data_IF_359463576659
#
_entry.id   IF_359463576659
#
_cell.length_a   1.000
_cell.length_b   1.000
_cell.length_c   1.000
_cell.angle_alpha   90.00
_cell.angle_beta   90.00
_cell.angle_gamma   90.00
#
_symmetry.space_group_name_H-M   'P 1'
#
loop_
_entity.id
_entity.type
_entity.pdbx_description
1 polymer ?
#
# COMPACT_ATOMS: atom_id res chain seq x y z
N UNK A 1 14.30 -18.85 3.42
CA UNK A 1 14.26 -18.93 4.72
C UNK A 1 12.94 -17.76 5.33
N UNK A 2 12.38 -18.66 6.09
CA UNK A 2 11.07 -18.00 6.49
C UNK A 2 11.69 -17.43 7.96
N UNK A 3 10.93 -16.49 7.87
CA UNK A 3 11.31 -15.54 9.49
C UNK A 3 9.91 -15.98 10.22
N UNK A 4 8.85 -15.80 9.81
CA UNK A 4 7.63 -16.14 10.13
C UNK A 4 7.84 -17.58 11.25
N UNK A 5 7.13 -17.89 11.96
CA UNK A 5 6.85 -18.99 12.97
C UNK A 5 5.37 -19.06 12.70
N UNK A 6 5.34 -20.59 11.61
CA UNK A 6 3.86 -20.81 11.58
C UNK A 6 3.08 -21.35 12.31
N UNK A 7 3.27 -21.92 13.98
CA UNK A 7 2.94 -22.62 14.50
C UNK A 7 2.34 -21.05 15.46
N UNK A 8 2.41 -20.07 15.23
CA UNK A 8 1.62 -19.10 15.46
C UNK A 8 0.33 -18.31 14.72
N UNK A 9 0.30 -18.81 13.31
CA UNK A 9 0.07 -17.95 12.27
C UNK A 9 -1.47 -19.06 12.88
N UNK A 10 -2.56 -18.85 11.91
CA UNK A 10 -3.90 -19.90 12.25
C UNK A 10 -3.62 -20.63 10.58
N UNK A 11 -4.61 -21.74 10.97
CA UNK A 11 -4.11 -22.63 9.82
C UNK A 11 -5.06 -21.96 8.49
N UNK A 12 -5.55 -21.47 8.34
CA UNK A 12 -6.10 -20.56 7.26
C UNK A 12 -5.52 -19.64 6.74
N UNK A 13 -4.35 -18.96 7.43
CA UNK A 13 -3.27 -17.53 6.81
C UNK A 13 -2.22 -19.01 6.12
N UNK A 14 -2.06 -19.89 7.05
CA UNK A 14 -1.45 -20.73 6.87
C UNK A 14 -0.92 -21.50 5.34
N UNK A 15 -2.53 -21.89 5.37
CA UNK A 15 -2.95 -22.22 3.58
C UNK A 15 -2.89 -21.72 2.43
N UNK A 16 -3.38 -20.32 3.23
CA UNK A 16 -3.08 -19.12 1.93
C UNK A 16 -1.90 -18.63 1.61
N UNK A 17 -1.22 -18.83 2.62
CA UNK A 17 0.38 -18.03 2.31
C UNK A 17 1.06 -19.52 1.42
N UNK A 18 0.45 -20.43 1.74
CA UNK A 18 1.53 -21.35 0.53
C UNK A 18 0.99 -21.77 -0.69
N UNK A 19 -0.39 -21.03 -0.96
CA UNK A 19 -0.77 -21.16 -1.79
C UNK A 19 -0.54 -19.88 -2.93
N UNK A 20 -0.10 -18.74 -2.31
CA UNK A 20 0.25 -17.73 -2.49
C UNK A 20 2.00 -18.20 -2.67
N UNK A 21 2.77 -18.78 -1.88
CA UNK A 21 3.82 -18.96 -2.16
C UNK A 21 4.22 -19.95 -3.43
N UNK A 22 3.40 -20.81 -3.66
CA UNK A 22 3.57 -21.61 -4.95
C UNK A 22 3.49 -21.05 -6.14
N UNK A 23 2.03 -20.33 -6.04
CA UNK A 23 2.28 -18.99 -7.39
C UNK A 23 3.42 -18.06 -7.77
N UNK A 24 3.98 -17.72 -6.43
CA UNK A 24 5.32 -16.92 -6.60
C UNK A 24 6.09 -17.79 -7.26
N UNK A 25 6.68 -18.84 -7.22
CA UNK A 25 7.29 -19.94 -7.28
C UNK A 25 7.43 -20.05 -9.02
N UNK A 26 6.14 -20.06 -9.32
CA UNK A 26 5.93 -20.08 -10.61
C UNK A 26 6.27 -19.44 -10.92
N UNK A 27 5.86 -18.36 -11.00
CA UNK A 27 5.90 -16.96 -11.47
C UNK A 27 7.60 -16.59 -11.71
N UNK A 28 8.59 -16.53 -11.07
CA UNK A 28 9.92 -16.70 -10.70
C UNK A 28 10.63 -17.74 -11.54
N UNK A 29 10.25 -18.87 -11.78
CA UNK A 29 10.20 -20.20 -13.02
C UNK A 29 10.41 -19.59 -13.98
N UNK A 30 9.29 -18.80 -14.48
CA UNK A 30 9.18 -18.56 -15.55
C UNK A 30 9.72 -17.23 -15.80
N UNK A 31 10.27 -16.26 -14.92
CA UNK A 31 10.84 -15.16 -15.16
C UNK A 31 11.92 -15.76 -15.17
N UNK A 32 12.52 -16.26 -14.64
CA UNK A 32 14.00 -16.68 -15.03
C UNK A 32 14.58 -17.76 -16.43
N UNK A 33 13.50 -17.71 -17.03
CA UNK A 33 13.52 -18.00 -18.46
C UNK A 33 14.21 -17.31 -19.59
N UNK A 34 13.32 -16.13 -19.30
CA UNK A 34 13.70 -14.59 -20.36
C UNK A 34 15.11 -14.88 -20.08
N UNK A 35 15.62 -14.51 -21.29
CA UNK A 35 17.00 -14.36 -21.91
C UNK A 35 18.04 -13.51 -20.74
N UNK A 36 17.22 -12.31 -21.26
CA UNK A 36 17.87 -10.91 -21.01
C UNK A 36 17.67 -10.94 -19.07
N UNK A 37 17.18 -11.87 -18.26
CA UNK A 37 16.83 -12.15 -17.01
C UNK A 37 18.14 -13.01 -16.30
N UNK A 38 19.16 -13.87 -17.48
CA UNK A 38 19.67 -14.95 -17.23
C UNK A 38 21.58 -14.06 -16.75
N UNK A 39 21.55 -12.91 -16.53
CA UNK A 39 22.66 -11.83 -16.59
C UNK A 39 23.03 -12.19 -14.74
N UNK A 40 21.92 -12.06 -14.29
CA UNK A 40 22.35 -12.16 -12.62
C UNK A 40 21.74 -13.32 -12.24
N UNK A 41 22.71 -13.68 -11.21
CA UNK A 41 22.50 -14.65 -10.50
C UNK A 41 21.86 -14.92 -9.45
N UNK A 42 20.31 -14.79 -9.90
CA UNK A 42 19.25 -14.95 -8.93
C UNK A 42 19.59 -15.51 -7.85
N UNK A 43 20.08 -17.22 -7.32
CA UNK A 43 19.88 -17.73 -6.65
C UNK A 43 20.87 -16.95 -5.15
N UNK A 44 22.26 -16.77 -6.16
CA UNK A 44 23.18 -16.08 -4.90
C UNK A 44 22.76 -14.62 -4.71
N UNK A 45 22.11 -13.52 -5.40
CA UNK A 45 21.28 -12.20 -5.17
C UNK A 45 20.04 -12.81 -3.87
N UNK A 46 19.44 -14.30 -4.01
CA UNK A 46 18.18 -14.29 -3.63
C UNK A 46 18.64 -14.18 -1.74
N UNK A 47 19.54 -15.53 -1.77
CA UNK A 47 19.82 -16.07 -0.96
C UNK A 47 20.41 -13.99 0.18
N UNK A 48 22.01 -14.32 -0.63
CA UNK A 48 21.78 -12.77 -0.02
C UNK A 48 21.13 -11.97 0.58
N UNK A 49 20.38 -11.79 0.08
CA UNK A 49 19.07 -10.34 0.74
C UNK A 49 18.17 -11.20 1.74
N UNK A 50 17.90 -12.70 1.47
CA UNK A 50 17.35 -13.15 2.54
C UNK A 50 18.27 -13.34 3.77
N UNK A 51 19.53 -13.20 3.79
CA UNK A 51 20.36 -13.98 4.75
C UNK A 51 20.69 -12.58 5.13
N UNK A 52 20.43 -11.93 4.82
CA UNK A 52 20.95 -10.27 5.61
C UNK A 52 19.19 -9.60 6.12
N UNK A 53 18.22 -9.88 5.81
CA UNK A 53 16.98 -9.67 6.44
C UNK A 53 16.45 -10.55 7.72
N UNK A 54 17.10 -11.95 7.64
CA UNK A 54 17.23 -13.21 9.03
C UNK A 54 18.07 -12.08 9.76
N UNK A 55 19.46 -11.79 9.50
CA UNK A 55 20.13 -11.36 10.72
C UNK A 55 19.85 -9.94 11.09
N UNK A 56 19.25 -8.83 9.82
CA UNK A 56 18.95 -7.86 10.72
C UNK A 56 17.16 -7.94 11.08
N UNK A 57 16.54 -8.66 11.41
CA UNK A 57 15.10 -9.03 11.97
C UNK A 57 16.20 -9.10 13.50
N UNK A 58 16.77 -10.50 13.40
CA UNK A 58 17.18 -11.01 14.56
C UNK A 58 18.20 -9.99 15.53
N UNK A 59 19.06 -9.07 15.00
CA UNK A 59 19.77 -8.22 15.68
C UNK A 59 18.49 -6.49 15.98
N UNK A 60 17.76 -6.97 15.78
CA UNK A 60 16.83 -5.65 15.58
C UNK A 60 17.43 -4.33 15.10
N UNK A 61 17.82 -4.44 14.20
CA UNK A 61 18.59 -3.28 13.04
C UNK A 61 19.68 -3.59 13.59
N UNK A 62 20.72 -3.77 14.50
CA UNK A 62 21.98 -3.13 15.08
C UNK A 62 23.11 -3.59 14.28
N UNK A 63 23.05 -4.66 13.98
CA UNK A 63 24.07 -5.07 12.79
C UNK A 63 24.19 -4.27 11.21
N UNK A 64 23.28 -4.20 10.82
CA UNK A 64 23.43 -3.69 9.69
C UNK A 64 22.50 -2.17 9.67
N UNK A 65 23.18 -1.44 9.35
CA UNK A 65 22.17 -0.24 8.73
C UNK A 65 21.21 -0.11 7.68
N UNK A 66 20.53 0.69 7.38
CA UNK A 66 20.02 0.85 6.33
C UNK A 66 20.77 1.39 4.99
N UNK A 67 21.50 2.08 5.68
CA UNK A 67 22.66 2.34 4.22
C UNK A 67 23.06 1.12 4.15
N UNK A 68 23.55 0.44 4.76
CA UNK A 68 24.33 -0.61 4.26
C UNK A 68 23.39 -2.18 3.86
N UNK A 69 22.38 -1.59 3.75
CA UNK A 69 20.75 -2.46 3.03
C UNK A 69 20.76 -2.58 1.88
N UNK A 70 21.04 -0.79 1.57
CA UNK A 70 20.78 -0.31 -0.09
C UNK A 70 22.45 -0.62 -0.49
N UNK A 71 23.34 -0.84 0.12
CA UNK A 71 24.73 -1.17 -0.71
C UNK A 71 24.62 -2.31 -0.93
N UNK A 72 24.22 -3.60 -0.24
CA UNK A 72 23.75 -4.64 -0.39
C UNK A 72 23.74 -4.99 -1.74
N UNK A 73 22.99 -4.08 -2.75
CA UNK A 73 22.50 -4.38 -4.27
C UNK A 73 23.16 -3.40 -5.01
N UNK A 74 23.90 -3.88 -6.43
CA UNK A 74 23.77 -2.79 -7.27
C UNK A 74 22.68 -2.15 -7.77
N UNK A 75 22.90 -1.43 -8.54
CA UNK A 75 21.59 -0.65 -9.06
C UNK A 75 20.99 -2.08 -10.44
N UNK A 76 21.86 -2.55 -10.67
CA UNK A 76 21.28 -3.27 -11.96
C UNK A 76 20.80 -4.14 -10.85
N UNK A 77 21.13 -5.06 -10.31
CA UNK A 77 20.25 -5.70 -8.96
C UNK A 77 18.97 -6.05 -8.26
N UNK A 78 18.79 -4.07 -8.22
CA UNK A 78 17.67 -3.91 -7.77
C UNK A 78 16.50 -3.72 -9.04
N UNK A 79 16.96 -3.02 -9.97
CA UNK A 79 16.20 -2.88 -11.18
C UNK A 79 15.47 -4.63 -11.78
N UNK A 80 16.67 -5.75 -11.40
CA UNK A 80 16.64 -6.97 -11.74
C UNK A 80 15.07 -7.17 -10.77
N UNK A 81 15.21 -6.92 -9.13
CA UNK A 81 14.51 -7.31 -8.52
C UNK A 81 13.36 -6.85 -8.22
N UNK A 82 12.71 -5.69 -8.57
CA UNK A 82 12.06 -4.67 -8.90
C UNK A 82 10.92 -5.19 -10.70
N UNK A 83 11.92 -5.52 -11.63
CA UNK A 83 11.08 -6.16 -12.18
C UNK A 83 10.97 -7.81 -12.04
N UNK A 84 11.10 -8.10 -11.18
CA UNK A 84 10.80 -10.08 -10.55
C UNK A 84 9.51 -9.56 -9.84
N UNK A 85 9.96 -9.12 -8.75
CA UNK A 85 8.68 -8.71 -8.07
C UNK A 85 7.37 -8.33 -9.05
N UNK A 86 7.73 -7.35 -9.84
CA UNK A 86 6.41 -6.64 -10.99
C UNK A 86 5.70 -7.78 -11.62
N UNK A 87 6.97 -8.73 -12.46
CA UNK A 87 6.53 -10.08 -13.12
C UNK A 87 5.83 -10.89 -12.47
N UNK A 88 6.00 -10.92 -10.97
CA UNK A 88 5.55 -12.23 -10.13
C UNK A 88 3.61 -11.10 -9.75
N UNK A 89 3.73 -10.16 -9.83
CA UNK A 89 2.14 -9.37 -9.13
C UNK A 89 1.50 -9.51 -10.68
N UNK A 90 1.63 -9.04 -11.64
CA UNK A 90 1.17 -9.16 -12.85
C UNK A 90 0.84 -10.66 -12.99
N UNK A 91 1.45 -12.00 -13.12
CA UNK A 91 1.36 -13.19 -13.02
C UNK A 91 0.11 -13.47 -12.31
N UNK A 92 -0.10 -13.35 -11.08
CA UNK A 92 -0.80 -13.13 -10.31
C UNK A 92 -2.15 -12.69 -10.84
N UNK A 93 -2.07 -11.41 -11.13
CA UNK A 93 -3.33 -10.71 -11.97
C UNK A 93 -3.94 -11.60 -13.21
N UNK A 94 -3.01 -11.68 -13.78
CA UNK A 94 -3.28 -12.84 -15.16
C UNK A 94 -4.28 -13.81 -14.79
N UNK A 95 -3.94 -14.31 -13.30
CA UNK A 95 -4.57 -16.22 -12.90
C UNK A 95 -5.68 -15.29 -12.31
N UNK A 96 -5.69 -14.61 -11.81
CA UNK A 96 -6.84 -13.81 -11.01
C UNK A 96 -8.08 -13.58 -12.06
N UNK A 97 -7.62 -13.19 -12.93
CA UNK A 97 -8.44 -12.61 -14.09
C UNK A 97 -9.00 -13.63 -15.29
N UNK A 98 -8.24 -14.71 -15.50
CA UNK A 98 -8.26 -15.71 -16.21
C UNK A 98 -9.48 -16.80 -15.09
N UNK A 99 -9.13 -16.94 -13.66
CA UNK A 99 -9.95 -17.98 -12.94
C UNK A 99 -11.46 -16.90 -12.67
N UNK A 100 -11.46 -15.25 -12.52
CA UNK A 100 -13.12 -14.90 -11.90
C UNK A 100 -12.88 -13.48 -13.27
N UNK A 101 -12.95 -13.23 -14.40
CA UNK A 101 -13.13 -12.24 -15.12
C UNK A 101 -13.99 -11.49 -14.72
N UNK A 102 -13.80 -10.24 -15.07
CA UNK A 102 -14.29 -8.95 -14.58
C UNK A 102 -15.76 -9.13 -15.15
N UNK A 103 -17.36 -8.67 -14.25
CA UNK A 103 -18.22 -8.55 -14.87
C UNK A 103 -18.38 -7.08 -15.89
N UNK A 104 -19.19 -7.84 -17.35
CA UNK A 104 -19.07 -6.81 -18.80
C UNK A 104 -19.60 -5.35 -18.11
N UNK A 105 -20.12 -5.64 -17.02
CA UNK A 105 -21.05 -4.15 -16.76
C UNK A 105 -20.38 -3.15 -15.92
N UNK A 106 -18.99 -3.66 -15.63
CA UNK A 106 -17.58 -2.94 -15.05
C UNK A 106 -17.01 -2.40 -16.10
N UNK A 107 -16.87 -0.78 -16.05
CA UNK A 107 -16.16 0.04 -17.06
C UNK A 107 -14.54 0.32 -16.67
N UNK A 108 -13.80 -0.18 -17.27
CA UNK A 108 -12.40 0.42 -17.04
C UNK A 108 -11.83 1.22 -18.38
N UNK A 109 -11.71 2.17 -17.79
CA UNK A 109 -10.86 3.33 -18.98
C UNK A 109 -9.66 3.94 -18.59
N UNK A 110 -8.71 3.80 -19.31
CA UNK A 110 -7.58 4.38 -19.05
C UNK A 110 -7.47 5.74 -19.23
N UNK A 111 -6.94 6.96 -18.68
CA UNK A 111 -6.80 8.27 -18.46
C UNK A 111 -5.10 8.88 -18.36
N UNK A 112 -4.99 9.94 -18.41
CA UNK A 112 -4.01 10.46 -18.06
C UNK A 112 -4.15 11.86 -17.39
N UNK A 113 -3.64 11.63 -15.68
CA UNK A 113 -4.14 12.96 -14.92
C UNK A 113 -2.80 13.63 -14.52
N UNK A 114 -2.84 14.76 -15.63
CA UNK A 114 -1.57 15.15 -15.88
C UNK A 114 -0.46 15.48 -15.91
N UNK A 115 -0.83 14.23 -17.14
CA UNK A 115 0.60 13.50 -17.30
C UNK A 115 0.70 11.97 -16.76
N UNK A 116 0.13 11.68 -15.66
CA UNK A 116 0.11 10.62 -15.05
C UNK A 116 -0.90 9.37 -15.87
N UNK A 117 -0.44 8.38 -15.83
CA UNK A 117 -1.60 7.34 -16.42
C UNK A 117 -2.34 6.97 -14.93
N UNK A 118 -3.34 6.63 -15.31
CA UNK A 118 -4.31 6.57 -14.36
C UNK A 118 -5.75 5.43 -15.02
N UNK A 119 -6.19 4.96 -13.92
CA UNK A 119 -7.49 4.29 -14.61
C UNK A 119 -8.82 4.43 -13.78
N UNK A 120 -10.19 4.63 -14.79
CA UNK A 120 -11.00 4.64 -13.86
C UNK A 120 -11.25 3.46 -14.38
N UNK A 121 -12.24 2.96 -12.67
CA UNK A 121 -12.74 1.96 -12.77
C UNK A 121 -14.51 2.37 -11.89
N UNK A 122 -15.53 1.90 -13.04
CA UNK A 122 -16.60 2.47 -12.91
C UNK A 122 -17.23 1.43 -12.61
N UNK A 123 -18.23 0.81 -11.29
CA UNK A 123 -19.21 -0.08 -11.25
C UNK A 123 -20.40 0.33 -11.81
N UNK A 124 -21.73 -0.08 -11.63
CA UNK A 124 -22.76 0.26 -11.77
C UNK A 124 -23.15 1.10 -10.85
N UNK A 125 -24.23 2.15 -10.94
CA UNK A 125 -24.94 2.88 -10.01
C UNK A 125 -23.71 3.64 -8.68
N UNK A 126 -22.40 3.44 -9.41
CA UNK A 126 -21.47 5.07 -8.96
C UNK A 126 -22.01 6.08 -9.47
N UNK A 127 -21.91 6.94 -7.90
CA UNK A 127 -22.01 8.05 -8.42
C UNK A 127 -20.68 8.79 -9.35
N UNK A 128 -21.61 9.90 -10.02
CA UNK A 128 -20.83 10.74 -10.95
C UNK A 128 -20.06 12.13 -10.54
N UNK A 129 -20.57 12.13 -9.56
CA UNK A 129 -19.59 13.51 -8.75
C UNK A 129 -18.52 12.72 -7.83
N UNK A 130 -18.55 11.97 -7.11
CA UNK A 130 -17.92 11.19 -6.39
C UNK A 130 -16.99 10.53 -6.72
N UNK A 131 -15.61 10.65 -6.30
CA UNK A 131 -14.30 9.86 -6.46
C UNK A 131 -13.49 9.20 -5.37
N UNK A 132 -13.16 8.00 -5.33
CA UNK A 132 -12.25 7.26 -4.73
C UNK A 132 -11.24 7.74 -5.17
N UNK A 133 -10.06 8.52 -4.62
CA UNK A 133 -8.39 8.67 -5.76
C UNK A 133 -8.11 7.66 -4.69
N UNK A 134 -7.58 6.53 -5.42
CA UNK A 134 -7.10 4.94 -4.86
C UNK A 134 -5.43 4.96 -5.57
N UNK A 135 -4.66 5.05 -4.22
CA UNK A 135 -3.01 4.59 -5.00
C UNK A 135 -3.04 2.80 -4.21
N UNK A 136 -2.44 2.16 -4.84
CA UNK A 136 -1.71 0.93 -5.00
C UNK A 136 -0.61 0.27 -3.64
N UNK A 137 -0.58 -0.22 -3.50
CA UNK A 137 0.55 -1.38 -2.48
C UNK A 137 1.68 -1.64 -3.59
N UNK A 138 2.88 -2.37 -2.49
CA UNK A 138 3.63 -2.45 -3.34
C UNK A 138 4.78 -1.95 -2.99
N UNK A 139 5.26 -1.12 -1.92
CA UNK A 139 6.46 -0.97 -1.35
C UNK A 139 6.90 0.13 -1.96
N UNK A 140 6.44 0.97 -2.70
CA UNK A 140 6.73 1.97 -3.87
C UNK A 140 7.05 1.49 -4.84
N UNK A 141 7.70 0.16 -5.32
CA UNK A 141 8.48 0.05 -6.29
C UNK A 141 7.71 -0.99 -6.89
N UNK A 142 6.53 -1.86 -6.93
CA UNK A 142 6.09 -2.76 -7.56
C UNK A 142 4.22 -2.34 -7.30
N UNK A 143 3.19 -2.96 -8.17
CA UNK A 143 1.99 -2.42 -8.12
C UNK A 143 1.56 -1.63 -9.21
N UNK A 144 0.41 -2.05 -9.51
CA UNK A 144 -0.25 -1.20 -10.30
C UNK A 144 -1.90 -0.87 -10.68
N UNK A 145 -2.58 -0.11 -11.09
CA UNK A 145 -3.96 0.24 -10.82
C UNK A 145 -4.42 -1.41 -11.27
N UNK A 146 -4.02 -1.91 -12.26
CA UNK A 146 -4.89 -3.28 -12.17
C UNK A 146 -4.14 -4.28 -11.34
N UNK A 147 -3.20 -4.41 -10.83
CA UNK A 147 -2.89 -5.55 -9.64
C UNK A 147 -4.03 -5.30 -8.62
N UNK A 148 -4.45 -4.02 -8.28
CA UNK A 148 -5.53 -4.13 -7.15
C UNK A 148 -7.02 -4.00 -7.34
N UNK A 149 -6.62 -4.11 -9.24
CA UNK A 149 -8.62 -3.92 -9.22
C UNK A 149 -9.67 -4.63 -8.87
N UNK A 150 -9.39 -5.83 -8.83
CA UNK A 150 -10.34 -6.96 -7.79
C UNK A 150 -11.08 -6.43 -6.35
N UNK A 151 -10.07 -5.18 -5.87
CA UNK A 151 -10.23 -5.05 -5.09
C UNK A 151 -10.63 -3.31 -4.48
N UNK A 152 -10.55 -2.51 -5.64
CA UNK A 152 -10.72 -1.34 -6.12
C UNK A 152 -11.92 -1.38 -6.42
N UNK A 153 -12.59 -2.31 -7.39
CA UNK A 153 -13.83 -2.57 -7.44
C UNK A 153 -14.73 -2.98 -6.67
N UNK A 154 -14.64 -3.64 -5.89
CA UNK A 154 -15.30 -3.87 -4.45
C UNK A 154 -15.72 -2.64 -3.68
N UNK A 155 -14.52 -1.90 -2.95
CA UNK A 155 -14.34 -0.78 -3.00
C UNK A 155 -15.41 0.50 -3.51
N UNK A 156 -15.38 0.38 -4.59
CA UNK A 156 -16.62 1.04 -5.50
C UNK A 156 -17.53 0.40 -5.48
N UNK A 157 -17.73 -0.87 -5.12
CA UNK A 157 -19.29 -1.09 -5.19
C UNK A 157 -19.71 -1.31 -4.00
N UNK A 158 -19.10 -1.15 -3.03
CA UNK A 158 -19.59 -0.90 -1.85
C UNK A 158 -19.61 0.07 -1.07
N UNK A 159 -18.79 1.59 -1.47
CA UNK A 159 -19.07 2.62 -1.77
C UNK A 159 -19.99 3.53 -2.61
N UNK A 160 -20.40 3.06 -3.43
CA UNK A 160 -20.99 3.76 -5.07
C UNK A 160 -20.14 5.04 -5.13
N UNK A 161 -19.31 5.10 -5.13
CA UNK A 161 -17.84 5.78 -5.81
C UNK A 161 -17.26 5.41 -7.12
N UNK A 162 -16.78 6.16 -8.59
CA UNK A 162 -15.60 5.64 -8.92
C UNK A 162 -14.52 5.94 -8.46
N UNK A 163 -13.94 4.90 -8.78
CA UNK A 163 -12.44 4.61 -8.48
C UNK A 163 -11.52 5.03 -9.55
N UNK A 164 -10.35 6.00 -9.00
CA UNK A 164 -9.72 7.04 -9.96
C UNK A 164 -7.87 6.04 -9.54
N UNK A 165 -8.01 4.30 -10.01
CA UNK A 165 -6.58 4.49 -9.89
C UNK A 165 -5.55 5.16 -10.10
N UNK A 166 -4.55 5.62 -9.38
CA UNK A 166 -3.17 6.33 -9.60
C UNK A 166 -2.46 5.48 -10.39
N UNK A 167 -1.37 5.12 -11.45
CA UNK A 167 -0.23 4.37 -12.02
C UNK A 167 0.77 5.71 -11.37
N UNK A 168 1.10 5.84 -10.49
CA UNK A 168 2.34 6.38 -9.97
C UNK A 168 3.73 5.52 -10.38
N UNK A 169 4.56 6.55 -10.61
CA UNK A 169 5.84 6.33 -10.92
C UNK A 169 6.54 5.48 -10.04
N UNK A 170 7.55 4.79 -10.58
CA UNK A 170 8.12 3.49 -9.01
C UNK A 170 9.85 3.65 -8.75
N UNK A 171 10.29 3.13 -7.47
CA UNK A 171 11.16 3.43 -7.68
C UNK A 171 11.96 1.83 -7.85
N UNK A 172 13.02 1.01 -8.17
CA UNK A 172 14.20 2.25 -8.26
C UNK A 172 14.49 3.25 -9.91
N UNK A 173 13.55 3.13 -10.71
CA UNK A 173 13.78 3.91 -11.63
C UNK A 173 13.17 5.48 -11.36
N UNK A 174 12.25 5.41 -10.24
CA UNK A 174 12.11 6.59 -10.12
C UNK A 174 11.68 6.98 -8.35
N UNK A 175 13.16 7.04 -7.84
CA UNK A 175 13.19 7.09 -6.29
C UNK A 175 12.19 8.27 -5.63
N UNK A 176 12.03 8.62 -4.64
CA UNK A 176 11.29 9.83 -3.78
C UNK A 176 11.89 10.70 -4.50
N UNK A 177 11.17 12.17 -4.53
CA UNK A 177 9.76 11.58 -4.45
C UNK A 177 8.95 11.65 -5.52
N UNK A 178 9.26 11.13 -6.63
CA UNK A 178 8.50 11.14 -7.72
C UNK A 178 7.08 10.30 -7.92
N UNK A 179 6.85 9.33 -7.01
CA UNK A 179 5.71 8.83 -6.94
C UNK A 179 4.22 9.77 -6.14
N UNK A 180 5.61 10.81 -4.96
CA UNK A 180 4.58 11.52 -4.32
C UNK A 180 3.97 12.94 -5.12
N UNK A 181 4.71 13.35 -6.27
CA UNK A 181 4.29 13.94 -7.11
C UNK A 181 2.79 13.63 -7.78
N UNK A 182 3.42 12.48 -8.20
CA UNK A 182 2.29 12.11 -8.83
C UNK A 182 1.28 11.74 -8.32
N UNK A 183 0.94 11.34 -6.71
CA UNK A 183 -0.31 11.57 -5.96
C UNK A 183 -1.29 12.28 -5.88
N UNK A 184 -0.09 13.82 -5.68
CA UNK A 184 -0.23 15.39 -5.86
C UNK A 184 -0.82 15.59 -7.13
N UNK A 185 -0.43 15.20 -8.47
CA UNK A 185 -1.02 15.73 -9.71
C UNK A 185 -1.99 15.30 -9.59
N UNK A 186 -2.67 13.85 -9.23
CA UNK A 186 -3.86 12.99 -10.12
C UNK A 186 -4.78 14.10 -8.97
N UNK A 187 -4.64 14.36 -7.69
CA UNK A 187 -5.84 14.99 -6.75
C UNK A 187 -5.92 16.40 -7.39
N UNK A 188 -5.12 17.05 -7.62
CA UNK A 188 -4.80 18.11 -8.48
C UNK A 188 -5.69 18.20 -9.60
N UNK A 189 -5.42 17.34 -10.63
CA UNK A 189 -6.67 17.13 -11.46
C UNK A 189 -7.91 16.75 -11.44
N UNK A 190 -8.46 16.23 -10.43
CA UNK A 190 -9.54 15.66 -10.19
C UNK A 190 -9.98 17.07 -9.59
N UNK A 191 -9.46 17.96 -8.92
CA UNK A 191 -9.94 19.55 -8.55
C UNK A 191 -10.21 19.86 -10.28
N UNK A 192 -9.39 20.36 -10.74
CA UNK A 192 -9.27 21.06 -12.06
C UNK A 192 -10.21 20.49 -13.21
N UNK A 193 -10.52 19.33 -12.60
CA UNK A 193 -11.43 18.62 -13.75
C UNK A 193 -13.27 19.09 -13.41
N UNK A 194 -13.10 19.69 -12.06
CA UNK A 194 -14.32 20.04 -11.61
C UNK A 194 -15.23 19.23 -10.37
N UNK A 195 -14.60 18.34 -10.06
CA UNK A 195 -14.72 17.59 -8.62
C UNK A 195 -14.49 18.45 -7.63
N UNK A 196 -15.43 18.35 -7.23
CA UNK A 196 -15.21 19.21 -5.46
C UNK A 196 -14.46 18.22 -4.80
N UNK A 197 -13.93 19.17 -3.53
CA UNK A 197 -12.62 18.53 -2.63
C UNK A 197 -13.86 17.32 -1.82
N UNK A 198 -14.81 18.06 -1.32
CA UNK A 198 -15.70 17.48 -0.32
C UNK A 198 -15.85 16.25 -1.43
N UNK A 199 -15.94 16.20 -2.59
CA UNK A 199 -16.59 14.81 -3.20
C UNK A 199 -15.35 13.56 -3.56
N UNK A 200 -14.01 13.92 -3.08
CA UNK A 200 -13.02 12.96 -2.51
C UNK A 200 -12.81 12.49 -1.75
N UNK A 201 -12.61 10.97 -1.63
CA UNK A 201 -11.94 10.52 -1.08
C UNK A 201 -10.99 9.71 -1.14
N UNK A 202 -9.93 10.01 -0.26
CA UNK A 202 -8.25 9.22 -0.65
C UNK A 202 -8.16 7.90 0.00
N UNK A 203 -7.78 7.19 -0.56
CA UNK A 203 -7.39 5.51 -0.26
C UNK A 203 -6.63 5.08 -0.51
N UNK A 204 -5.47 4.11 -0.04
CA UNK A 204 -4.85 3.55 -0.31
C UNK A 204 -3.90 2.53 0.66
N UNK A 205 -3.85 1.49 0.15
CA UNK A 205 -3.02 0.18 0.68
C UNK A 205 -1.65 0.31 0.79
N UNK A 206 -0.97 0.10 2.06
CA UNK A 206 0.66 -0.23 2.34
C UNK A 206 1.19 1.12 1.95
N UNK A 207 2.00 0.95 0.53
CA UNK A 207 2.78 2.18 -0.05
C UNK A 207 1.58 3.34 -0.20
N UNK A 208 0.83 2.95 -0.68
CA UNK A 208 -0.31 3.45 -1.13
C UNK A 208 -0.91 4.54 0.22
N UNK A 209 -1.21 3.72 1.37
CA UNK A 209 -1.29 4.23 2.74
C UNK A 209 -0.52 5.74 2.94
N UNK A 210 0.53 5.36 2.87
CA UNK A 210 1.71 5.93 2.56
C UNK A 210 1.96 7.34 1.80
N UNK A 211 0.86 6.72 0.89
CA UNK A 211 1.22 8.04 -0.39
C UNK A 211 -0.14 8.60 0.47
N UNK A 212 -1.13 8.68 0.53
CA UNK A 212 -2.31 9.01 1.04
C UNK A 212 -1.79 9.94 2.03
N UNK A 213 -1.22 9.42 2.90
CA UNK A 213 -0.89 10.73 4.27
C UNK A 213 -0.21 11.74 3.92
N UNK A 214 1.06 11.31 2.89
CA UNK A 214 1.75 12.51 1.90
C UNK A 214 1.07 12.86 1.61
N UNK A 215 0.50 12.54 0.68
CA UNK A 215 -0.63 13.67 -0.46
C UNK A 215 -1.05 14.65 0.52
N UNK A 216 -1.85 14.57 1.51
CA UNK A 216 -2.96 15.15 2.64
C UNK A 216 -1.76 16.55 3.05
N UNK A 217 -1.14 15.30 3.40
CA UNK A 217 0.51 16.68 4.06
C UNK A 217 0.59 18.12 3.11
N UNK A 218 1.09 17.52 1.75
CA UNK A 218 1.68 17.97 0.99
C UNK A 218 0.40 19.46 0.62
N UNK A 219 -0.77 18.90 0.12
CA UNK A 219 -1.71 19.42 -0.16
C UNK A 219 -2.16 20.45 0.50
N UNK A 220 -2.16 20.03 1.86
CA UNK A 220 -2.48 20.74 3.16
C UNK A 220 -1.56 22.06 3.39
N UNK A 221 -0.12 21.88 3.35
CA UNK A 221 0.65 22.73 3.64
C UNK A 221 0.54 23.55 2.42
N UNK A 222 0.30 22.86 1.07
CA UNK A 222 0.58 24.20 -0.09
C UNK A 222 -1.14 24.99 -0.19
N UNK A 223 -1.86 24.63 0.72
CA UNK A 223 -3.14 25.62 1.26
C UNK A 223 -4.33 25.11 0.05
N UNK A 224 -3.76 24.15 -0.82
CA UNK A 224 -5.06 23.20 -1.45
C UNK A 224 -6.29 22.45 -0.62
N UNK A 225 -7.56 22.88 -1.16
CA UNK A 225 -8.72 22.06 -0.34
C UNK A 225 -8.47 21.14 0.25
N UNK A 226 -9.00 20.36 1.13
CA UNK A 226 -8.64 19.00 1.15
C UNK A 226 -9.68 18.16 1.43
N UNK A 227 -9.58 16.54 0.68
CA UNK A 227 -10.76 15.72 0.69
C UNK A 227 -12.00 15.90 1.87
N UNK A 228 -12.54 15.04 1.55
CA UNK A 228 -13.78 15.01 2.16
C UNK A 228 -13.61 13.47 3.33
N UNK A 229 -12.69 12.98 3.10
CA UNK A 229 -11.93 11.93 4.19
C UNK A 229 -10.59 11.27 3.52
N UNK A 230 -10.27 10.34 4.42
CA UNK A 230 -8.83 9.42 3.87
C UNK A 230 -9.11 7.80 4.74
N UNK A 231 -8.75 7.09 3.25
CA UNK A 231 -8.23 5.50 3.79
C UNK A 231 -7.34 5.02 4.09
N UNK A 232 -6.79 4.67 5.40
CA UNK A 232 -5.10 3.94 5.06
C UNK A 232 -4.90 2.56 5.25
N UNK A 233 -5.14 1.69 4.58
CA UNK A 233 -4.92 0.38 4.97
C UNK A 233 -3.38 -0.22 4.76
N UNK A 234 -3.12 -0.63 6.08
CA UNK A 234 -2.06 -1.10 6.28
C UNK A 234 -1.11 -0.51 6.23
N UNK A 235 -1.09 0.73 6.41
CA UNK A 235 -0.37 2.28 5.93
C UNK A 235 1.65 2.03 6.27
N UNK A 236 2.07 2.34 5.50
CA UNK A 236 3.87 2.45 5.54
C UNK A 236 4.06 3.45 6.38
N UNK A 237 4.15 4.12 7.92
CA UNK A 237 3.70 5.13 8.31
C UNK A 237 5.22 5.55 8.63
N UNK A 238 5.63 5.17 9.25
CA UNK A 238 6.80 5.10 9.09
C UNK A 238 8.47 4.62 8.70
N UNK A 239 9.40 5.45 7.65
CA UNK A 239 9.98 5.01 7.32
C UNK A 239 11.13 4.82 7.64
N UNK A 240 11.53 5.35 8.94
CA UNK A 240 12.94 5.29 9.93
C UNK A 240 13.08 3.90 10.51
N UNK A 241 13.45 2.76 9.74
CA UNK A 241 13.61 1.59 10.13
C UNK A 241 14.72 1.21 11.05
N UNK A 242 15.42 2.40 11.58
CA UNK A 242 16.49 2.63 12.17
C UNK A 242 16.19 2.88 13.78
N UNK A 243 14.90 3.41 13.69
CA UNK A 243 13.96 3.98 15.01
C UNK A 243 12.41 3.43 14.90
N UNK A 244 12.79 2.19 14.60
CA UNK A 244 11.36 1.38 15.31
C UNK A 244 11.26 0.70 16.61
N UNK A 245 9.78 0.56 16.55
CA UNK A 245 10.09 0.09 18.38
C UNK A 245 9.90 -1.41 18.17
N UNK A 246 9.88 -2.03 19.31
CA UNK A 246 10.22 -3.78 19.83
C UNK A 246 9.25 -4.64 19.15
N UNK A 247 7.87 -4.44 19.51
CA UNK A 247 7.04 -4.62 18.43
C UNK A 247 7.17 -5.16 17.18
N UNK A 248 7.70 -4.08 16.22
CA UNK A 248 7.92 -4.12 14.90
C UNK A 248 8.59 -5.23 14.63
N UNK A 249 9.81 -5.71 15.48
CA UNK A 249 10.56 -6.89 15.56
C UNK A 249 9.67 -7.98 16.39
N UNK A 250 8.88 -8.22 16.86
CA UNK A 250 8.11 -9.26 17.41
C UNK A 250 7.28 -9.31 16.98
N UNK A 251 6.36 -8.75 15.56
CA UNK A 251 5.69 -9.12 14.53
C UNK A 251 6.58 -9.68 13.64
N UNK A 252 7.61 -9.81 13.31
CA UNK A 252 7.92 -10.58 11.90
C UNK A 252 8.09 -12.04 12.40
N UNK A 253 7.25 -12.26 13.19
CA UNK A 253 7.50 -14.02 13.86
C UNK A 253 5.74 -13.98 13.29
N UNK A 254 5.26 -13.20 12.92
CA UNK A 254 3.60 -13.19 12.93
C UNK A 254 3.40 -12.72 11.42
N UNK A 255 4.09 -12.13 10.52
CA UNK A 255 4.13 -11.13 9.33
C UNK A 255 4.47 -11.98 7.97
N UNK A 256 3.81 -12.83 7.34
CA UNK A 256 4.21 -13.66 6.93
C UNK A 256 4.59 -13.30 5.19
N UNK A 257 3.77 -11.56 5.31
CA UNK A 257 4.41 -11.14 3.45
C UNK A 257 5.71 -10.37 3.94
N UNK A 258 5.33 -9.17 5.01
CA UNK A 258 6.92 -8.36 5.22
C UNK A 258 8.21 -8.55 5.32
N UNK A 259 8.12 -10.40 6.62
CA UNK A 259 9.05 -10.07 6.99
C UNK A 259 9.86 -11.09 6.09
N UNK A 260 9.14 -12.61 5.71
CA UNK A 260 9.14 -13.60 5.00
C UNK A 260 9.82 -12.96 3.03
N UNK A 261 9.17 -11.68 3.10
CA UNK A 261 9.63 -11.67 1.62
C UNK A 261 10.51 -10.33 1.27
N UNK A 262 10.73 -10.21 2.79
CA UNK A 262 12.17 -9.35 3.02
C UNK A 262 11.90 -7.88 2.08
N UNK A 263 10.81 -7.28 1.71
CA UNK A 263 10.43 -6.32 1.07
C UNK A 263 10.27 -5.11 1.64
N UNK A 264 10.27 -4.96 2.94
CA UNK A 264 10.87 -3.89 3.45
C UNK A 264 12.00 -3.23 3.73
N UNK A 265 12.95 -4.32 3.28
CA UNK A 265 14.40 -3.85 3.73
C UNK A 265 15.17 -3.63 2.10
N UNK A 266 14.42 -3.70 1.30
CA UNK A 266 14.52 -3.18 -0.30
C UNK A 266 14.06 -2.41 -0.80
N UNK A 267 12.48 -2.02 -0.48
CA UNK A 267 11.84 -1.44 -1.11
C UNK A 267 12.05 0.08 -0.93
N UNK A 268 12.03 0.52 0.77
CA UNK A 268 12.49 1.60 1.47
C UNK A 268 13.77 1.98 1.11
N UNK A 269 15.04 1.07 0.82
CA UNK A 269 16.03 1.86 0.90
C UNK A 269 16.25 2.36 -0.60
N UNK A 270 15.34 1.21 -1.57
CA UNK A 270 15.28 1.31 -3.33
C UNK A 270 14.76 2.82 -3.36
N UNK A 271 13.35 2.98 -2.42
CA UNK A 271 13.00 4.67 -2.72
C UNK A 271 13.21 5.49 -1.54
N UNK A 272 13.62 5.57 -0.98
CA UNK A 272 14.55 6.82 -0.20
C UNK A 272 15.73 7.11 -0.93
N UNK A 273 16.27 6.31 -1.38
CA UNK A 273 17.52 6.75 -2.29
C UNK A 273 18.67 8.12 -2.07
N UNK A 274 19.27 7.36 -0.68
CA UNK A 274 19.87 8.31 0.29
C UNK A 274 18.88 9.47 1.19
N UNK A 275 18.00 9.55 0.78
CA UNK A 275 16.77 10.63 1.36
C UNK A 275 16.78 10.15 2.95
N UNK A 276 17.05 11.13 3.71
CA UNK A 276 17.31 10.97 5.11
C UNK A 276 15.11 10.71 5.55
N UNK A 277 14.71 9.34 6.15
CA UNK A 277 13.91 8.91 6.53
C UNK A 277 13.44 9.52 7.63
N UNK A 278 14.08 10.61 8.42
CA UNK A 278 13.26 11.55 9.56
C UNK A 278 13.14 12.56 9.43
N UNK A 279 12.67 12.99 7.85
CA UNK A 279 11.90 14.23 7.73
C UNK A 279 10.41 13.99 7.44
N UNK A 280 9.95 14.64 8.53
CA UNK A 280 8.53 14.39 8.80
C UNK A 280 7.45 14.36 7.22
N UNK A 281 7.82 14.87 6.02
CA UNK A 281 7.03 14.43 5.13
C UNK A 281 7.68 13.54 4.61
N UNK A 282 8.89 12.60 4.67
CA UNK A 282 9.02 11.43 4.37
C UNK A 282 8.06 10.17 5.44
N UNK A 283 8.48 10.33 6.64
CA UNK A 283 7.90 9.57 7.78
C UNK A 283 6.62 10.43 8.85
N UNK A 284 5.23 10.24 8.19
CA UNK A 284 4.16 10.77 8.25
C UNK A 284 3.61 10.31 10.04
N UNK A 285 4.25 9.63 10.46
CA UNK A 285 4.35 8.79 11.89
C UNK A 285 4.60 10.29 13.01
N UNK A 286 5.73 11.34 12.41
CA UNK A 286 6.30 12.16 12.90
C UNK A 286 5.98 13.70 12.61
N UNK A 287 4.77 13.55 11.69
CA UNK A 287 4.46 15.13 10.89
C UNK A 287 3.34 15.42 11.61
N UNK A 288 3.33 16.84 11.53
CA UNK A 288 2.17 17.99 11.96
C UNK A 288 0.82 17.30 11.38
N UNK A 289 -0.34 16.97 11.81
CA UNK A 289 -1.33 15.81 11.48
C UNK A 289 -2.63 17.50 11.59
N UNK A 290 -2.42 18.56 12.06
CA UNK A 290 -3.45 19.34 12.59
C UNK A 290 -4.24 20.09 11.33
N UNK A 291 -5.50 20.09 10.85
CA UNK A 291 -6.24 20.09 10.27
C UNK A 291 -6.46 18.80 9.20
N UNK A 292 -5.92 17.58 9.36
CA UNK A 292 -6.36 16.59 8.38
C UNK A 292 -7.58 16.86 8.21
N UNK A 293 -8.58 16.22 7.27
CA UNK A 293 -9.78 15.30 7.06
C UNK A 293 -9.97 14.31 8.35
N UNK A 294 -11.00 13.77 8.29
CA UNK A 294 -11.41 12.55 9.00
C UNK A 294 -10.53 11.13 8.31
N UNK A 295 -9.87 10.25 9.48
CA UNK A 295 -9.18 9.22 8.90
C UNK A 295 -9.71 7.81 9.21
N UNK A 296 -9.48 6.80 8.52
CA UNK A 296 -9.93 5.62 8.64
C UNK A 296 -8.88 4.72 8.79
N UNK A 297 -8.31 4.32 9.40
CA UNK A 297 -7.06 3.66 9.52
C UNK A 297 -7.59 1.89 10.17
N UNK A 298 -7.05 0.69 9.39
CA UNK A 298 -7.22 -0.04 9.16
C UNK A 298 -5.99 -1.25 8.84
N UNK A 299 -5.80 -1.80 10.08
CA UNK A 299 -4.04 -2.42 9.82
C UNK A 299 -4.72 -4.21 11.10
N UNK A 300 -3.74 -5.16 10.40
CA UNK A 300 -3.33 -6.21 10.85
C UNK A 300 -3.11 -5.97 12.46
N UNK A 301 -2.84 -7.12 13.33
CA UNK A 301 -2.30 -6.74 14.76
C UNK A 301 -1.43 -8.05 14.42
N UNK A 302 -1.08 -8.50 12.97
CA UNK A 302 -0.05 -9.80 13.03
C UNK A 302 1.25 -9.01 12.04
N UNK A 303 0.85 -7.75 11.42
CA UNK A 303 1.98 -7.05 10.52
C UNK A 303 3.21 -6.43 11.20
N UNK A 304 4.09 -6.38 11.22
CA UNK A 304 5.09 -5.69 11.30
C UNK A 304 4.54 -4.09 11.32
N UNK A 305 3.93 -3.56 10.20
CA UNK A 305 3.65 -2.04 10.39
C UNK A 305 2.47 -1.26 11.40
N UNK A 306 2.06 -2.93 11.82
CA UNK A 306 0.78 -2.26 12.77
C UNK A 306 1.63 -1.32 13.90
N UNK A 307 2.69 -1.50 14.65
CA UNK A 307 3.40 -0.09 15.81
C UNK A 307 3.37 1.13 14.95
N UNK A 308 3.60 1.61 13.99
CA UNK A 308 4.04 2.46 13.42
C UNK A 308 2.31 3.06 12.70
N UNK A 309 0.90 1.82 12.81
CA UNK A 309 0.03 2.89 13.03
C UNK A 309 -0.58 3.15 13.48
N UNK A 310 -0.21 2.60 15.10
CA UNK A 310 -0.72 2.70 16.40
C UNK A 310 -0.17 4.09 16.81
N UNK A 311 1.21 4.72 16.75
CA UNK A 311 1.55 5.65 16.55
C UNK A 311 1.48 6.54 16.25
N UNK A 312 1.08 6.46 14.27
CA UNK A 312 0.28 7.70 14.07
C UNK A 312 -1.34 7.84 14.43
N UNK A 313 -1.93 6.46 14.60
CA UNK A 313 -3.10 7.21 15.35
C UNK A 313 -2.94 7.73 16.75
N UNK A 314 -2.02 7.70 17.59
CA UNK A 314 -1.72 8.46 18.64
C UNK A 314 -1.48 10.13 18.29
N UNK A 315 -0.75 10.00 17.24
CA UNK A 315 -0.31 11.70 16.81
C UNK A 315 -1.52 12.16 16.23
N UNK A 316 -2.12 11.08 15.24
CA UNK A 316 -3.12 12.19 15.06
C UNK A 316 -4.75 12.55 16.16
N UNK A 317 -4.39 11.70 17.10
CA UNK A 317 -5.64 12.04 18.04
C UNK A 317 -5.21 13.68 18.86
N UNK A 318 -3.83 13.56 19.49
CA UNK A 318 -3.09 14.46 19.84
C UNK A 318 -3.36 15.74 19.38
N UNK A 319 -2.94 15.54 17.90
CA UNK A 319 -3.25 16.90 16.52
C UNK A 319 -4.30 17.26 16.57
N UNK A 320 -5.75 16.77 17.27
CA UNK A 320 -6.95 16.85 17.11
C UNK A 320 -7.72 16.47 15.54
N UNK A 321 -6.95 15.38 15.34
CA UNK A 321 -8.05 14.63 14.24
C UNK A 321 -8.90 13.83 14.44
N UNK A 322 -10.07 13.69 13.96
CA UNK A 322 -10.76 12.92 13.78
C UNK A 322 -10.56 11.28 13.06
N UNK A 323 -9.73 10.47 14.12
CA UNK A 323 -9.39 9.28 13.62
C UNK A 323 -10.02 8.10 13.98
N UNK A 324 -10.55 7.06 13.44
CA UNK A 324 -11.06 5.63 13.55
C UNK A 324 -9.83 4.55 13.29
N UNK A 325 -9.33 4.01 14.26
CA UNK A 325 -8.37 3.16 13.91
C UNK A 325 -8.98 1.85 14.69
N UNK A 326 -9.06 0.39 13.24
CA UNK A 326 -9.63 -0.37 13.22
C UNK A 326 -8.79 -1.58 13.05
N UNK A 327 -8.72 -2.68 14.38
CA UNK A 327 -7.79 -3.97 14.13
C UNK A 327 -7.87 -5.13 13.71
N UNK A 328 -7.74 -5.61 13.02
CA UNK A 328 -7.71 -7.22 12.89
C UNK A 328 -6.79 -8.40 13.32
N UNK A 329 -7.33 -8.68 13.82
CA UNK A 329 -6.05 -10.52 14.26
C UNK A 329 -6.38 -11.51 13.68
N UNK A 330 -4.91 -11.89 13.30
CA UNK A 330 -4.74 -13.03 12.84
C UNK A 330 -5.21 -13.02 11.14
N UNK A 331 -4.62 -11.71 11.13
CA UNK A 331 -4.95 -11.90 9.14
C UNK A 331 -3.77 -10.90 8.60
N UNK A 332 -3.79 -11.49 7.52
CA UNK A 332 -1.97 -11.02 7.02
C UNK A 332 -1.79 -9.72 6.59
N UNK A 333 -0.75 -9.17 6.35
CA UNK A 333 -0.44 -7.56 6.17
C UNK A 333 -1.44 -7.43 5.10
N UNK A 334 -2.46 -5.94 4.57
CA UNK A 334 -3.09 -6.20 3.60
C UNK A 334 -4.43 -7.07 3.15
N UNK A 335 -4.67 -7.79 4.04
CA UNK A 335 -5.54 -9.30 4.21
C UNK A 335 -6.27 -8.60 3.05
N UNK A 336 -7.41 -7.20 2.73
CA UNK A 336 -7.98 -6.72 1.93
C UNK A 336 -8.18 -7.22 0.39
N UNK A 337 -6.80 -7.56 0.00
CA UNK A 337 -6.52 -7.78 -1.46
C UNK A 337 -6.39 -9.36 -1.44
N UNK A 338 -6.93 -10.57 -0.47
CA UNK A 338 -6.21 -11.64 -0.48
C UNK A 338 -8.31 -11.81 -0.48
N UNK A 339 -8.41 -12.20 -1.55
CA UNK A 339 -9.68 -12.84 -1.95
C UNK A 339 -10.76 -13.16 -1.55
N UNK A 340 -11.52 -11.94 -1.34
CA UNK A 340 -13.10 -11.32 -0.93
C UNK A 340 -14.28 -12.94 -0.27
N UNK A 341 -13.73 -14.01 -0.83
CA UNK A 341 -14.61 -15.12 -0.62
C UNK A 341 -13.50 -16.34 0.37
N UNK A 342 -12.39 -15.91 0.20
CA UNK A 342 -11.54 -16.94 0.83
C UNK A 342 -11.20 -16.34 2.23
N UNK A 343 -10.83 -14.81 2.57
CA UNK A 343 -11.32 -14.38 3.87
C UNK A 343 -12.43 -13.36 4.30
N UNK A 344 -13.01 -14.08 5.28
CA UNK A 344 -14.40 -13.13 5.65
C UNK A 344 -14.22 -11.76 6.25
N UNK A 345 -13.33 -11.18 6.76
CA UNK A 345 -12.64 -10.54 7.66
C UNK A 345 -12.60 -9.41 6.37
N UNK A 346 -11.79 -9.69 5.05
CA UNK A 346 -11.88 -8.42 4.11
C UNK A 346 -13.20 -8.06 3.58
N UNK A 347 -13.92 -8.99 3.47
CA UNK A 347 -15.17 -8.44 2.88
C UNK A 347 -16.14 -7.60 4.19
N UNK A 348 -15.59 -7.72 5.30
CA UNK A 348 -16.15 -7.17 7.11
C UNK A 348 -15.53 -5.74 6.79
N UNK A 349 -14.10 -6.02 6.78
CA UNK A 349 -13.33 -4.64 6.67
C UNK A 349 -14.10 -3.94 5.29
N UNK A 350 -13.88 -3.99 4.62
CA UNK A 350 -14.89 -3.26 3.24
C UNK A 350 -16.20 -2.40 3.51
N UNK A 351 -17.13 -3.84 4.31
CA UNK A 351 -18.18 -3.02 4.67
C UNK A 351 -18.04 -1.51 5.74
N UNK A 352 -16.88 -2.05 6.46
CA UNK A 352 -16.60 -0.17 7.73
C UNK A 352 -16.06 0.42 6.92
N UNK A 353 -15.55 0.48 5.92
CA UNK A 353 -15.18 1.11 4.84
C UNK A 353 -16.21 1.76 4.14
N UNK A 354 -17.22 1.13 3.67
CA UNK A 354 -18.60 1.63 3.19
C UNK A 354 -19.51 2.54 4.55
N UNK A 355 -19.63 2.15 5.36
CA UNK A 355 -20.28 2.33 6.66
C UNK A 355 -19.56 3.87 7.07
N UNK A 356 -18.05 3.60 7.06
CA UNK A 356 -17.12 5.19 7.31
C UNK A 356 -17.59 6.14 6.33
N UNK A 357 -17.25 5.76 4.88
CA UNK A 357 -17.76 7.10 3.75
C UNK A 357 -19.43 7.36 3.64
N UNK A 358 -19.80 6.77 4.39
CA UNK A 358 -21.43 6.70 4.21
C UNK A 358 -21.82 7.76 5.20
N UNK A 359 -21.08 7.68 6.45
CA UNK A 359 -21.03 8.68 7.30
C UNK A 359 -20.18 9.98 7.43
N UNK A 360 -19.55 10.15 6.59
CA UNK A 360 -19.09 11.58 6.15
C UNK A 360 -19.58 11.90 5.49
N UNK A 361 -20.30 11.18 4.17
CA UNK A 361 -21.24 12.00 3.05
C UNK A 361 -22.20 12.36 3.97
N UNK A 362 -23.41 11.59 4.81
CA UNK A 362 -24.00 12.17 5.87
C UNK A 362 -23.93 13.31 6.60
N UNK A 363 -23.10 13.71 7.11
CA UNK A 363 -22.79 14.69 7.85
C UNK A 363 -22.05 16.03 7.06
N UNK A 364 -21.59 16.00 6.18
CA UNK A 364 -21.28 16.71 4.67
C UNK A 364 -22.93 17.30 4.47
N UNK A 365 -23.36 16.86 4.19
CA UNK A 365 -24.84 16.40 3.16
C UNK A 365 -25.79 17.80 4.64
N UNK A 366 -25.60 17.35 6.03
CA UNK A 366 -26.04 18.12 7.20
C UNK A 366 -25.13 19.35 7.76
N UNK A 367 -24.05 20.05 7.24
CA UNK A 367 -23.42 20.82 6.98
C UNK A 367 -23.69 21.61 6.24
N UNK A 368 -24.16 21.38 4.87
CA UNK A 368 -24.77 22.18 4.06
C UNK A 368 -25.95 23.13 4.12
N UNK A 369 -26.89 22.29 5.10
CA UNK A 369 -27.93 22.99 5.11
C UNK A 369 -28.32 23.46 6.80
N UNK A 370 -27.10 23.73 7.39
CA UNK A 370 -26.84 25.04 8.32
C UNK A 370 -26.48 25.73 7.77
#
# INVERSE_FOLDING_TARGET
MSISNKSKLTPQVNALMEDFQKLQMQAISEFLKIKENQEINFLALWNKMMDANARWVKSKGKDLTFIDLYDLTTHEERLFLSRLMQFIFDTMSDQQESEAPLPEDIKIEQVKVNGVPAEWQIVPGASEDRVLLYFHGGGMIVGSPRNSRYFTIALGQATKMRVLSVDYRLAPEHPHPAGQEDCVKAYNWLLSSGIRPKNIIICGLSAGGYFTLTTLLRIRNEGIALPLGAICISPATDLRVDDVDDLFYENAETDPILADGGLLLFCIPAYLAGRDPHDPLISPVTADLKGFPPLLIQASTCEMLYSGCKRLVDKAMDDGVNVRFETWDDVPHGFHVFGLNILPEAEDAINHIKTFVQKLIKEEALEIQH
#
